data_IF_928665815635
#
_entry.id   IF_928665815635
#
_cell.length_a   1.000
_cell.length_b   1.000
_cell.length_c   1.000
_cell.angle_alpha   90.00
_cell.angle_beta   90.00
_cell.angle_gamma   90.00
#
_symmetry.space_group_name_H-M   'P 1'
#
loop_
_entity.id
_entity.type
_entity.pdbx_description
1 polymer ?
#
# COMPACT_ATOMS: atom_id res chain seq x y z
N UNK A 1 -9.76 -6.53 -3.28
CA UNK A 1 -9.03 -5.48 -3.71
C UNK A 1 -8.43 -4.93 -2.71
N UNK A 2 -8.47 -4.55 -1.36
CA UNK A 2 -7.49 -3.74 -0.09
C UNK A 2 -7.81 -5.22 1.11
N UNK A 3 -6.68 -5.68 1.38
CA UNK A 3 -7.00 -6.62 2.28
C UNK A 3 -5.55 -5.62 3.73
N UNK A 4 -5.63 -6.57 4.43
CA UNK A 4 -5.16 -6.19 5.84
C UNK A 4 -3.92 -5.60 5.67
N UNK A 5 -3.48 -6.85 4.39
CA UNK A 5 -1.45 -6.67 4.16
C UNK A 5 -1.48 -5.67 3.30
N UNK A 6 -2.30 -5.18 2.72
CA UNK A 6 -2.17 -3.75 1.70
C UNK A 6 -2.50 -2.71 2.71
N UNK A 7 -3.27 -1.94 3.48
CA UNK A 7 -3.47 -1.66 4.99
C UNK A 7 -2.42 -1.06 5.46
N UNK A 8 -1.69 -1.99 5.82
CA UNK A 8 -0.73 -2.21 6.95
C UNK A 8 0.75 -1.93 6.22
N UNK A 9 0.56 -2.42 5.15
CA UNK A 9 1.72 -1.86 4.28
C UNK A 9 1.87 -0.25 4.14
N UNK A 10 0.66 0.42 3.41
CA UNK A 10 0.38 1.61 3.51
C UNK A 10 0.93 2.43 5.42
N UNK A 11 0.54 1.67 6.22
CA UNK A 11 1.21 2.26 7.69
C UNK A 11 2.38 1.66 7.86
N UNK A 12 3.43 1.04 7.23
CA UNK A 12 4.41 1.05 7.46
C UNK A 12 5.48 2.06 6.35
N UNK A 13 4.66 2.32 5.15
CA UNK A 13 5.37 3.34 4.52
C UNK A 13 5.26 4.81 4.93
N UNK A 14 3.76 5.02 5.83
CA UNK A 14 3.63 6.21 6.42
C UNK A 14 4.98 6.76 7.32
N UNK A 15 4.89 5.05 8.70
CA UNK A 15 6.24 5.08 9.67
C UNK A 15 7.14 5.28 9.23
N UNK A 16 7.71 5.17 8.30
CA UNK A 16 8.81 5.16 7.86
C UNK A 16 8.49 6.78 7.05
N UNK A 17 8.16 7.29 6.22
CA UNK A 17 8.10 9.00 5.93
C UNK A 17 8.13 9.70 7.16
N UNK A 18 7.52 9.54 8.38
CA UNK A 18 7.22 10.19 9.30
C UNK A 18 8.73 10.29 10.57
N UNK A 19 9.61 9.20 10.39
CA UNK A 19 10.70 9.18 10.81
C UNK A 19 11.89 9.38 9.75
N UNK A 20 11.44 10.00 8.30
CA UNK A 20 12.51 9.65 7.35
C UNK A 20 14.10 10.57 7.77
N UNK A 21 14.22 11.23 8.54
CA UNK A 21 15.40 12.09 8.99
C UNK A 21 16.38 11.50 10.10
N UNK A 22 15.43 9.92 10.83
CA UNK A 22 16.24 8.95 11.43
C UNK A 22 17.08 7.97 10.74
N UNK A 23 17.37 7.82 9.74
CA UNK A 23 18.08 7.22 9.05
C UNK A 23 17.29 5.50 9.05
N UNK A 24 18.19 4.62 8.85
CA UNK A 24 17.41 3.22 8.98
C UNK A 24 16.29 2.87 10.11
N UNK A 25 15.48 2.65 9.91
CA UNK A 25 13.94 2.30 11.43
C UNK A 25 13.99 0.59 11.31
N UNK A 26 14.68 0.45 12.61
CA UNK A 26 14.45 -0.94 13.11
C UNK A 26 12.73 -1.44 13.34
N UNK A 27 12.87 -2.68 12.31
CA UNK A 27 11.65 -3.13 12.47
C UNK A 27 10.63 -3.61 13.83
N UNK A 28 11.46 -3.49 15.19
CA UNK A 28 10.98 -3.92 16.15
C UNK A 28 10.07 -2.49 16.17
N UNK A 29 10.65 -1.24 16.15
CA UNK A 29 10.74 0.04 16.51
C UNK A 29 8.91 0.17 15.51
N UNK A 30 8.56 0.24 14.62
CA UNK A 30 7.80 -0.19 13.33
C UNK A 30 6.95 -0.82 14.30
N UNK A 31 7.42 -2.18 14.03
CA UNK A 31 6.03 -2.98 15.32
C UNK A 31 5.30 -2.31 16.15
N UNK A 32 6.24 -1.70 17.30
CA UNK A 32 5.87 -1.47 18.48
C UNK A 32 4.65 -0.21 18.58
N UNK A 33 5.02 0.78 17.41
CA UNK A 33 4.28 2.21 16.88
C UNK A 33 2.68 1.62 16.34
N UNK A 34 3.05 0.63 15.26
CA UNK A 34 1.79 0.57 14.57
C UNK A 34 1.24 -0.50 15.34
N UNK A 35 2.02 -1.19 16.16
CA UNK A 35 0.68 -2.63 17.09
C UNK A 35 0.75 -3.47 16.28
N UNK A 36 1.79 -4.17 15.46
CA UNK A 36 1.80 -5.14 14.71
C UNK A 36 2.64 -6.02 14.90
N UNK A 37 2.63 -7.46 14.50
CA UNK A 37 3.27 -8.29 15.11
C UNK A 37 4.66 -8.20 13.72
N UNK A 38 5.75 -8.33 14.56
CA UNK A 38 7.15 -7.67 14.39
C UNK A 38 7.25 -9.04 13.04
N UNK A 39 6.41 -10.51 13.08
CA UNK A 39 6.74 -11.65 12.18
C UNK A 39 5.54 -10.93 10.78
N UNK A 40 4.88 -10.66 10.85
CA UNK A 40 3.87 -10.06 10.01
C UNK A 40 4.21 -9.29 9.65
N UNK A 41 5.14 -8.21 10.09
CA UNK A 41 5.97 -6.93 9.24
C UNK A 41 6.82 -7.69 8.25
N UNK A 42 7.94 -8.48 8.78
CA UNK A 42 8.65 -9.30 8.01
C UNK A 42 8.15 -9.64 6.46
N UNK A 43 6.92 -9.93 6.54
CA UNK A 43 6.37 -10.58 4.97
C UNK A 43 6.24 -8.87 4.43
N UNK A 44 5.30 -7.82 5.12
CA UNK A 44 5.13 -6.82 4.64
C UNK A 44 6.49 -5.84 3.77
N UNK A 45 7.66 -6.14 4.89
CA UNK A 45 8.45 -5.45 4.45
C UNK A 45 9.53 -6.08 3.38
N UNK A 46 9.36 -7.47 3.43
CA UNK A 46 9.69 -7.89 2.14
C UNK A 46 9.34 -7.88 0.99
N UNK A 47 8.23 -7.97 0.85
CA UNK A 47 7.34 -7.25 -0.24
C UNK A 47 7.89 -5.75 -0.88
N UNK A 48 7.83 -4.71 -0.11
CA UNK A 48 8.15 -3.28 -0.05
C UNK A 48 9.83 -3.44 -0.16
N UNK A 49 10.71 -4.41 0.00
CA UNK A 49 11.90 -4.12 -0.49
C UNK A 49 12.01 -4.89 -1.77
N UNK A 50 11.66 -6.34 -2.05
CA UNK A 50 11.28 -6.72 -3.33
C UNK A 50 11.11 -5.82 -4.85
N UNK A 51 9.84 -4.67 -3.92
CA UNK A 51 9.46 -3.93 -5.43
C UNK A 51 10.28 -2.41 -5.26
N UNK A 52 10.97 -2.47 -4.86
CA UNK A 52 12.17 -1.40 -4.44
C UNK A 52 11.59 0.25 -3.97
N UNK A 53 10.65 -0.43 -3.28
CA UNK A 53 9.81 1.10 -2.62
C UNK A 53 10.44 1.51 -1.20
N UNK A 54 11.07 0.17 -0.49
CA UNK A 54 11.74 1.01 0.62
C UNK A 54 13.26 -0.35 1.02
N UNK A 55 14.29 0.48 1.29
CA UNK A 55 15.84 -0.51 1.47
C UNK A 55 15.90 -1.00 2.77
N UNK A 56 16.63 -1.90 2.52
CA UNK A 56 17.07 -2.56 4.30
C UNK A 56 18.54 -2.25 4.12
N UNK A 57 18.89 -2.21 5.92
CA UNK A 57 20.27 -2.62 5.93
C UNK A 57 20.42 -3.51 7.13
N UNK A 58 21.50 -4.21 7.48
CA UNK A 58 21.59 -5.00 8.33
C UNK A 58 22.67 -4.45 9.05
N UNK A 59 21.95 -5.43 10.32
CA UNK A 59 23.52 -5.12 11.75
C UNK A 59 23.20 -4.31 12.58
N UNK A 60 23.91 -3.68 13.12
CA UNK A 60 24.23 -2.59 14.17
C UNK A 60 23.92 -1.28 13.61
N UNK A 61 22.47 -0.68 13.81
CA UNK A 61 22.35 1.02 13.23
C UNK A 61 21.29 0.41 12.15
N UNK A 62 20.79 -1.02 11.68
CA UNK A 62 20.73 -1.17 10.68
C UNK A 62 18.78 -1.24 10.77
N UNK A 63 18.08 -1.80 9.54
CA UNK A 63 16.62 -1.05 9.60
C UNK A 63 16.28 -0.68 8.35
N UNK A 64 15.18 0.07 8.05
CA UNK A 64 14.02 0.19 6.70
C UNK A 64 14.09 0.90 7.09
N UNK A 65 14.18 2.13 5.49
CA UNK A 65 14.05 3.85 5.38
C UNK A 65 13.18 3.42 3.53
N UNK A 66 12.94 4.78 3.68
CA UNK A 66 11.94 4.75 2.04
C UNK A 66 13.19 5.22 0.82
N UNK A 67 12.87 4.91 -0.21
CA UNK A 67 13.98 5.15 -1.50
C UNK A 67 13.90 6.31 -1.85
N UNK A 68 12.56 7.12 -1.87
CA UNK A 68 11.93 8.46 -2.61
C UNK A 68 11.54 8.94 -1.39
N UNK A 69 11.21 10.53 -1.54
CA UNK A 69 10.65 10.96 -0.76
C UNK A 69 9.21 11.19 -0.91
N UNK A 70 8.50 11.37 0.34
CA UNK A 70 6.90 11.02 0.65
C UNK A 70 6.19 11.42 -0.71
N UNK A 71 5.96 12.36 -1.47
CA UNK A 71 5.40 12.85 -2.70
C UNK A 71 5.85 12.58 -4.02
N UNK A 72 7.08 11.55 -3.75
CA UNK A 72 7.28 10.79 -5.64
C UNK A 72 6.72 9.26 -4.65
N UNK A 73 5.68 9.20 -4.28
CA UNK A 73 5.22 7.75 -3.89
C UNK A 73 3.67 7.88 -4.53
N UNK A 74 3.31 7.18 -5.49
CA UNK A 74 1.74 7.02 -5.17
C UNK A 74 1.20 5.89 -4.31
N UNK A 75 -0.40 5.87 -3.85
CA UNK A 75 -0.46 4.81 -2.89
C UNK A 75 -1.20 3.82 -3.79
N UNK A 76 -1.50 4.47 -4.79
CA UNK A 76 -1.84 3.12 -6.56
C UNK A 76 -0.53 2.11 -6.16
N UNK A 77 0.68 2.39 -6.18
CA UNK A 77 2.12 1.55 -6.09
C UNK A 77 1.88 0.62 -5.55
N UNK A 78 1.69 1.55 -4.44
CA UNK A 78 2.32 0.77 -2.80
C UNK A 78 1.15 -0.32 -2.19
N UNK A 79 -0.25 0.08 -2.97
CA UNK A 79 -0.99 -0.87 -2.06
C UNK A 79 -0.87 -2.12 -3.96
N UNK A 80 -1.04 -1.71 -5.29
CA UNK A 80 -1.22 -2.38 -6.21
C UNK A 80 0.09 -3.94 -5.88
N UNK A 81 1.62 -2.99 -5.10
CA UNK A 81 2.42 -4.18 -5.01
C UNK A 81 2.22 -4.98 -4.21
N UNK A 82 1.19 -4.54 -3.24
CA UNK A 82 1.12 -5.70 -2.28
C UNK A 82 0.11 -6.39 -2.38
N UNK A 83 -0.95 -5.86 -2.58
CA UNK A 83 -2.38 -6.60 -2.91
C UNK A 83 -2.10 -8.01 -4.37
N UNK A 84 -1.00 -7.45 -5.25
CA UNK A 84 -0.94 -8.05 -6.69
C UNK A 84 -1.74 -7.39 -7.49
N UNK A 85 -2.87 -6.83 -7.33
CA UNK A 85 -3.89 -6.08 -8.58
C UNK A 85 -4.61 -5.43 -7.64
N UNK A 86 -4.75 -4.25 -8.63
CA UNK A 86 -6.28 -3.56 -7.78
C UNK A 86 -7.57 -3.53 -8.27
N UNK A 87 -7.60 -4.72 -9.29
CA UNK A 87 -8.93 -5.09 -9.86
C UNK A 87 -10.29 -5.18 -8.64
N UNK A 88 -10.88 -4.63 -9.01
CA UNK A 88 -11.81 -4.85 -7.70
C UNK A 88 -12.36 -6.09 -7.66
N UNK A 89 -12.93 -6.79 -9.06
CA UNK A 89 -13.33 -7.86 -9.01
C UNK A 89 -12.15 -9.09 -10.35
N UNK A 90 -12.70 -10.35 -9.66
CA UNK A 90 -11.92 -10.90 -10.46
C UNK A 90 -11.20 -11.21 -12.02
N UNK A 91 -12.47 -10.71 -12.48
CA UNK A 91 -12.56 -10.63 -14.14
C UNK A 91 -11.80 -9.99 -14.72
N UNK A 92 -11.51 -8.65 -14.20
CA UNK A 92 -10.65 -7.32 -14.68
C UNK A 92 -9.40 -7.81 -14.07
N UNK A 93 -8.83 -8.77 -13.08
CA UNK A 93 -7.27 -8.69 -12.69
C UNK A 93 -6.31 -8.86 -14.09
N UNK A 94 -5.53 -8.75 -14.23
CA UNK A 94 -4.09 -9.37 -15.71
C UNK A 94 -4.22 -10.73 -15.18
N UNK A 95 -4.59 -11.73 -14.83
CA UNK A 95 -4.58 -12.38 -14.79
C UNK A 95 -5.31 -13.58 -15.29
N UNK A 96 -6.94 -12.93 -15.39
CA UNK A 96 -8.10 -13.46 -15.23
C UNK A 96 -8.11 -14.01 -16.89
N UNK A 97 -8.82 -15.47 -16.69
CA UNK A 97 -8.92 -16.13 -17.82
C UNK A 97 -10.02 -15.43 -18.62
N UNK A 98 -10.48 -16.28 -19.67
CA UNK A 98 -11.61 -15.87 -20.59
C UNK A 98 -12.71 -16.03 -19.82
N UNK A 99 -13.80 -15.39 -20.02
CA UNK A 99 -14.83 -15.34 -19.19
C UNK A 99 -15.57 -15.93 -20.77
N UNK A 100 -16.58 -17.07 -20.56
CA UNK A 100 -17.41 -17.40 -21.57
C UNK A 100 -18.68 -16.00 -21.80
N UNK A 101 -18.99 -15.44 -20.37
CA UNK A 101 -20.17 -15.27 -21.08
C UNK A 101 -19.48 -13.60 -21.01
N UNK A 102 -18.39 -13.44 -21.41
CA UNK A 102 -17.34 -11.34 -21.81
C UNK A 102 -18.14 -10.76 -22.26
N UNK A 103 -18.62 -11.75 -24.38
CA UNK A 103 -19.16 -10.90 -24.86
C UNK A 103 -20.87 -10.39 -24.40
N UNK A 104 -21.50 -11.22 -23.52
CA UNK A 104 -23.01 -10.19 -23.61
C UNK A 104 -22.82 -10.12 -21.92
N UNK A 105 -22.02 -10.28 -21.08
CA UNK A 105 -22.35 -9.61 -19.71
C UNK A 105 -22.46 -8.15 -19.53
N UNK A 106 -23.72 -7.80 -19.05
CA UNK A 106 -23.81 -7.00 -18.93
C UNK A 106 -23.74 -5.90 -17.91
N UNK A 107 -23.18 -6.58 -17.06
CA UNK A 107 -22.79 -5.76 -15.79
C UNK A 107 -21.24 -6.03 -16.34
N UNK A 108 -20.16 -6.04 -16.78
CA UNK A 108 -19.02 -5.72 -17.20
C UNK A 108 -18.68 -4.81 -17.27
N UNK A 109 -19.78 -3.32 -18.56
CA UNK A 109 -19.07 -2.39 -18.28
C UNK A 109 -18.97 -1.06 -17.19
N UNK A 110 -20.26 -2.00 -16.25
CA UNK A 110 -20.25 -0.99 -15.05
C UNK A 110 -19.09 -1.57 -14.36
N UNK A 111 -18.37 -3.10 -14.12
CA UNK A 111 -17.53 -3.00 -13.50
C UNK A 111 -15.79 -2.41 -13.60
N UNK A 112 -16.08 -2.03 -15.38
CA UNK A 112 -14.82 -1.60 -15.60
C UNK A 112 -14.87 0.46 -15.22
N UNK A 113 -16.00 0.15 -15.47
CA UNK A 113 -16.30 1.93 -14.58
C UNK A 113 -15.59 2.08 -13.46
N UNK A 114 -15.84 0.81 -12.43
CA UNK A 114 -15.85 0.95 -11.01
C UNK A 114 -14.03 1.07 -11.00
N UNK A 115 -13.64 -0.14 -11.68
CA UNK A 115 -12.18 0.06 -12.05
C UNK A 115 -12.01 1.23 -11.98
N UNK A 116 -11.73 1.40 -13.41
CA UNK A 116 -11.27 2.69 -13.76
C UNK A 116 -10.90 3.92 -12.51
N UNK A 117 -12.35 3.95 -12.18
CA UNK A 117 -12.51 4.91 -10.81
C UNK A 117 -11.23 4.76 -9.38
N UNK A 118 -11.31 3.13 -9.01
CA UNK A 118 -10.39 2.61 -8.16
C UNK A 118 -9.07 3.13 -8.22
N UNK A 119 -8.57 2.75 -9.87
CA UNK A 119 -7.11 2.96 -10.14
C UNK A 119 -6.56 4.91 -9.70
N UNK A 120 -8.11 5.58 -10.76
CA UNK A 120 -7.43 7.12 -10.60
C UNK A 120 -7.76 7.27 -9.32
N UNK A 121 -8.34 6.99 -8.36
CA UNK A 121 -8.53 7.54 -7.02
C UNK A 121 -7.34 7.38 -6.52
N UNK A 122 -6.69 5.56 -6.55
CA UNK A 122 -5.57 5.30 -5.76
C UNK A 122 -4.31 6.19 -6.46
N UNK A 123 -4.28 6.37 -7.56
CA UNK A 123 -3.02 6.57 -8.29
C UNK A 123 -2.81 8.12 -8.28
N UNK A 124 -3.91 9.14 -7.64
CA UNK A 124 -3.80 9.89 -7.97
C UNK A 124 -3.70 10.86 -6.09
N UNK A 125 -3.79 9.85 -5.74
CA UNK A 125 -3.16 10.21 -4.01
C UNK A 125 -1.70 9.78 -3.94
N UNK A 126 -0.97 10.87 -2.98
CA UNK A 126 0.46 10.49 -3.02
C UNK A 126 0.56 10.53 -1.17
N UNK A 127 1.71 9.42 -0.83
CA UNK A 127 1.89 9.61 0.73
C UNK A 127 2.30 10.78 1.25
N UNK A 128 2.53 11.76 0.58
CA UNK A 128 2.59 13.09 1.81
C UNK A 128 1.08 13.24 1.90
N UNK A 129 -0.14 13.41 0.77
CA UNK A 129 -0.94 13.90 1.12
C UNK A 129 -1.42 12.79 2.59
N UNK A 130 -1.27 11.86 2.76
CA UNK A 130 -1.86 11.22 3.91
C UNK A 130 -1.02 11.73 4.99
N UNK A 131 0.34 11.61 4.57
CA UNK A 131 1.68 12.34 6.08
C UNK A 131 1.21 13.84 6.60
N UNK A 132 0.68 14.20 5.42
CA UNK A 132 -0.44 15.72 6.63
C UNK A 132 -1.43 15.20 7.09
N UNK A 133 -2.04 14.41 6.74
CA UNK A 133 -3.69 14.20 7.19
C UNK A 133 -3.79 14.26 8.80
N UNK A 134 -4.84 15.04 9.40
CA UNK A 134 -5.30 15.20 10.67
C UNK A 134 -5.85 13.21 10.78
N UNK A 135 -5.17 12.57 11.75
CA UNK A 135 -5.47 11.27 11.75
C UNK A 135 -6.43 11.30 13.31
N UNK A 136 -6.39 12.39 13.60
CA UNK A 136 -7.21 12.42 15.07
C UNK A 136 -8.34 13.15 15.21
N UNK A 137 -9.32 13.48 14.20
CA UNK A 137 -10.65 14.21 14.11
C UNK A 137 -11.46 12.99 14.66
N UNK A 138 -11.52 12.42 15.17
CA UNK A 138 -12.43 11.81 15.57
C UNK A 138 -13.73 11.89 15.35
N UNK A 139 -13.81 12.76 16.04
CA UNK A 139 -14.96 12.52 16.29
C UNK A 139 -15.86 12.62 15.54
N UNK A 140 -15.88 12.78 14.97
CA UNK A 140 -16.38 13.24 13.83
C UNK A 140 -17.00 12.35 13.84
N UNK A 141 -16.73 11.67 14.23
CA UNK A 141 -17.95 10.91 13.41
C UNK A 141 -19.14 10.50 13.68
N UNK A 142 -19.20 10.94 14.20
CA UNK A 142 -19.98 10.93 14.06
C UNK A 142 -20.93 10.50 13.94
#
# INVERSE_FOLDING_TARGET
MVSTKGRYALRVMLDLAEHADEGFIPLKDIALRQEVSKKYLEIIVRDLVGGKLIRGSSGKGGGYRLCRRPQDYTVGEIIELTEGTLAPIACLAADAGNCPRKDRCKTLPFWHEFDTMVHDFFYSRRLSDLLSAQADEPATKK
#
